data_IF_215155322746
#
_entry.id   IF_215155322746
#
_cell.length_a   1.000
_cell.length_b   1.000
_cell.length_c   1.000
_cell.angle_alpha   90.00
_cell.angle_beta   90.00
_cell.angle_gamma   90.00
#
_symmetry.space_group_name_H-M   'P 1'
#
loop_
_entity.id
_entity.type
_entity.pdbx_description
1 polymer ?
#
# COMPACT_ATOMS: atom_id res chain seq x y z
N UNK A 1 -8.52 -21.36 -6.70
CA UNK A 1 -9.60 -20.58 -8.05
C UNK A 1 -9.20 -20.01 -8.60
N UNK A 2 -8.93 -19.93 -10.06
CA UNK A 2 -7.68 -18.98 -10.60
C UNK A 2 -9.05 -17.90 -11.69
N UNK A 3 -9.02 -16.95 -11.13
CA UNK A 3 -10.19 -15.85 -12.21
C UNK A 3 -9.67 -16.16 -13.76
N UNK A 4 -10.68 -15.98 -14.68
CA UNK A 4 -10.49 -15.81 -15.85
C UNK A 4 -9.29 -14.66 -16.30
N UNK A 5 -8.89 -14.43 -17.54
CA UNK A 5 -8.75 -13.15 -17.49
C UNK A 5 -9.33 -12.44 -17.70
N UNK A 6 -10.90 -12.38 -18.98
CA UNK A 6 -12.06 -11.94 -18.82
C UNK A 6 -12.70 -11.60 -17.52
N UNK A 7 -12.90 -12.01 -16.65
CA UNK A 7 -13.35 -11.90 -15.36
C UNK A 7 -12.68 -10.69 -14.63
N UNK A 8 -11.02 -10.77 -14.66
CA UNK A 8 -9.73 -9.94 -14.17
C UNK A 8 -9.80 -8.50 -14.80
N UNK A 9 -9.83 -8.28 -16.34
CA UNK A 9 -10.72 -7.19 -16.83
C UNK A 9 -11.66 -6.84 -16.49
N UNK A 10 -12.66 -7.33 -16.03
CA UNK A 10 -13.86 -7.04 -15.89
C UNK A 10 -13.92 -6.18 -15.21
N UNK A 11 -13.43 -6.86 -13.57
CA UNK A 11 -13.05 -6.79 -12.51
C UNK A 11 -12.15 -5.20 -12.28
N UNK A 12 -11.56 -5.24 -13.10
CA UNK A 12 -10.58 -3.88 -13.39
C UNK A 12 -11.55 -2.98 -13.42
N UNK A 13 -12.35 -2.86 -14.71
CA UNK A 13 -12.45 -1.95 -15.32
C UNK A 13 -13.95 -1.15 -14.63
N UNK A 14 -14.64 -2.55 -13.94
CA UNK A 14 -15.52 -1.94 -13.18
C UNK A 14 -15.41 -1.29 -12.05
N UNK A 15 -13.91 -1.90 -11.41
CA UNK A 15 -13.44 -0.82 -9.87
C UNK A 15 -13.02 0.58 -10.10
N UNK A 16 -12.59 0.92 -11.51
CA UNK A 16 -12.30 2.40 -12.00
C UNK A 16 -13.25 2.89 -12.29
N UNK A 17 -14.54 2.66 -12.88
CA UNK A 17 -15.54 3.30 -13.52
C UNK A 17 -16.43 4.46 -12.89
N UNK A 18 -16.31 5.66 -11.91
CA UNK A 18 -17.59 5.97 -11.59
C UNK A 18 -18.45 6.30 -12.47
N UNK A 19 -19.64 5.92 -11.82
CA UNK A 19 -20.82 6.08 -12.38
C UNK A 19 -21.36 7.40 -11.61
N UNK A 20 -22.10 8.99 -12.99
CA UNK A 20 -22.48 9.85 -12.12
C UNK A 20 -24.46 9.31 -12.47
N UNK A 21 -24.88 10.25 -11.23
CA UNK A 21 -26.21 9.58 -11.54
C UNK A 21 -27.16 10.58 -12.16
N UNK A 22 -28.50 10.43 -12.01
CA UNK A 22 -29.55 12.02 -12.54
C UNK A 22 -29.37 13.32 -11.52
N UNK A 23 -29.08 12.72 -10.51
CA UNK A 23 -29.50 13.73 -9.34
C UNK A 23 -27.96 14.45 -9.01
N UNK A 24 -26.94 14.24 -10.58
CA UNK A 24 -25.88 14.57 -10.32
C UNK A 24 -24.09 14.01 -9.25
N UNK A 25 -25.22 13.04 -8.41
CA UNK A 25 -24.44 12.28 -7.06
C UNK A 25 -23.39 11.56 -8.46
N UNK A 26 -22.06 10.60 -7.42
CA UNK A 26 -21.40 9.85 -7.94
C UNK A 26 -21.67 8.69 -6.52
N UNK A 27 -20.97 7.48 -7.51
CA UNK A 27 -20.88 6.27 -6.81
C UNK A 27 -19.17 6.55 -6.21
N UNK A 28 -18.83 7.04 -5.90
CA UNK A 28 -17.02 7.03 -5.94
C UNK A 28 -16.80 7.12 -4.87
N UNK A 29 -17.23 7.27 -3.61
CA UNK A 29 -17.32 7.49 -2.42
C UNK A 29 -18.45 5.66 -1.54
N UNK A 30 -18.87 5.04 -2.49
CA UNK A 30 -19.56 3.35 -2.22
C UNK A 30 -18.29 2.97 -1.87
N UNK A 31 -18.44 1.92 -0.66
CA UNK A 31 -17.77 0.96 -0.31
C UNK A 31 -17.46 0.03 -1.32
N UNK A 32 -16.49 -0.67 -2.16
CA UNK A 32 -15.87 -1.43 -2.89
C UNK A 32 -15.92 -3.06 -2.13
N UNK A 33 -14.64 -2.68 -1.13
CA UNK A 33 -14.00 -3.96 -0.13
C UNK A 33 -13.78 -2.98 1.06
N UNK A 34 -14.11 -4.21 2.49
CA UNK A 34 -13.75 -4.20 3.35
C UNK A 34 -12.65 -5.22 3.73
N UNK A 35 -11.84 -4.98 4.02
CA UNK A 35 -10.44 -5.53 4.50
C UNK A 35 -10.61 -6.00 5.99
N UNK A 36 -10.61 -7.28 6.58
CA UNK A 36 -10.59 -7.27 7.43
C UNK A 36 -9.16 -7.86 8.10
N UNK A 37 -8.85 -6.96 9.16
CA UNK A 37 -7.55 -6.91 9.59
C UNK A 37 -7.68 -6.93 11.17
N UNK A 38 -6.83 -6.64 12.02
CA UNK A 38 -6.99 -5.94 13.50
C UNK A 38 -7.75 -5.21 13.71
N UNK A 39 -8.13 -3.67 12.42
CA UNK A 39 -9.28 -3.08 12.48
C UNK A 39 -9.66 -3.05 10.77
N UNK A 40 -10.81 -3.34 10.63
CA UNK A 40 -11.37 -3.37 9.42
C UNK A 40 -10.62 -2.18 8.64
N UNK A 41 -10.66 -2.64 7.45
CA UNK A 41 -9.80 -1.18 6.80
C UNK A 41 -11.03 -1.19 5.18
N UNK A 42 -11.98 0.06 5.09
CA UNK A 42 -12.87 0.52 3.70
C UNK A 42 -12.30 0.72 2.90
N UNK A 43 -12.20 0.19 1.29
CA UNK A 43 -11.83 0.59 0.18
C UNK A 43 -13.11 1.21 -0.37
N UNK A 44 -13.33 2.36 -1.23
CA UNK A 44 -14.23 2.33 -2.12
C UNK A 44 -13.55 3.38 -3.49
N UNK A 45 -14.21 3.26 -4.22
CA UNK A 45 -14.32 3.54 -5.58
C UNK A 45 -13.36 4.73 -6.07
N UNK A 46 -13.07 5.35 -5.24
CA UNK A 46 -11.97 6.53 -5.64
C UNK A 46 -10.92 6.28 -5.03
N UNK A 47 -10.35 4.94 -4.56
CA UNK A 47 -8.92 4.51 -4.08
C UNK A 47 -8.69 3.45 -5.51
N UNK A 48 -9.79 2.77 -6.11
CA UNK A 48 -9.30 2.14 -7.13
C UNK A 48 -8.86 2.94 -8.77
N UNK A 49 -9.85 4.22 -8.68
CA UNK A 49 -9.26 5.07 -9.71
C UNK A 49 -7.95 4.98 -9.39
N UNK A 50 -6.97 5.44 -8.56
CA UNK A 50 -6.04 5.67 -8.54
C UNK A 50 -4.60 4.49 -9.56
N UNK A 51 -5.26 3.05 -9.83
CA UNK A 51 -5.08 2.34 -10.11
C UNK A 51 -4.87 2.54 -12.37
N UNK A 52 -5.42 3.52 -12.35
CA UNK A 52 -5.53 3.92 -13.87
C UNK A 52 -4.33 4.44 -14.64
N UNK A 53 -3.84 3.71 -15.84
CA UNK A 53 -2.51 4.19 -16.42
C UNK A 53 -2.76 5.85 -15.96
N UNK A 54 -1.00 6.12 -15.61
CA UNK A 54 -0.46 7.90 -15.72
C UNK A 54 -1.65 8.20 -14.38
N UNK A 55 -2.04 7.41 -13.91
CA UNK A 55 -2.05 8.27 -12.03
C UNK A 55 -1.08 7.38 -10.53
N UNK A 56 -1.48 8.52 -9.55
CA UNK A 56 -0.56 7.76 -8.76
C UNK A 56 -1.10 7.13 -8.15
N UNK A 57 -0.88 5.86 -7.50
CA UNK A 57 -1.32 4.98 -6.64
C UNK A 57 -1.17 6.15 -5.49
N UNK A 58 -2.35 5.36 -4.70
CA UNK A 58 -3.11 5.87 -3.25
C UNK A 58 -2.54 4.78 -2.42
N UNK A 59 -1.81 5.62 -1.59
CA UNK A 59 -1.27 5.02 -0.06
C UNK A 59 -2.58 3.58 0.68
N UNK A 60 -3.46 3.91 0.51
CA UNK A 60 -4.31 3.41 0.85
C UNK A 60 -4.46 1.64 0.07
N UNK A 61 -3.93 1.88 -1.40
CA UNK A 61 -4.25 0.60 -1.86
C UNK A 61 -2.82 -0.02 -1.17
N UNK A 62 -1.86 0.57 -1.70
CA UNK A 62 -0.92 0.07 -1.15
C UNK A 62 -0.78 -0.67 -0.09
N UNK A 63 -1.47 -0.01 1.10
CA UNK A 63 -1.94 -0.50 2.09
C UNK A 63 -2.20 -1.75 2.83
N UNK A 64 -3.43 -1.80 1.39
CA UNK A 64 -4.82 -2.50 1.47
C UNK A 64 -3.34 -4.00 0.56
N UNK A 65 -2.64 -4.13 -0.46
CA UNK A 65 -2.10 -4.92 -0.86
C UNK A 65 -1.23 -5.48 0.75
N UNK A 66 -0.19 -4.62 1.11
CA UNK A 66 0.49 -4.96 2.46
C UNK A 66 -0.44 -6.08 3.25
N UNK A 67 -1.40 -5.50 3.85
CA UNK A 67 -2.67 -6.49 4.42
C UNK A 67 -3.15 -7.81 3.69
N UNK A 68 -3.20 -7.74 2.14
CA UNK A 68 -3.68 -8.76 1.91
C UNK A 68 -2.58 -9.90 1.65
N UNK A 69 -1.43 -9.24 1.21
CA UNK A 69 0.13 -9.83 1.42
C UNK A 69 0.18 -11.01 2.53
N UNK A 70 -0.07 -10.28 3.98
CA UNK A 70 0.13 -10.37 5.37
C UNK A 70 -0.54 -11.65 5.60
N UNK A 71 -1.98 -11.54 4.95
CA UNK A 71 -2.88 -13.07 5.24
C UNK A 71 -2.81 -13.77 4.26
N UNK A 72 -2.34 -13.99 3.21
CA UNK A 72 -1.79 -14.74 1.94
C UNK A 72 -1.51 -16.39 2.74
N UNK A 73 -1.61 -17.14 2.66
CA UNK A 73 -1.50 -18.07 2.47
C UNK A 73 0.54 -18.69 1.74
N UNK A 74 1.16 -17.41 2.22
CA UNK A 74 2.62 -18.08 0.88
C UNK A 74 3.08 -18.11 2.49
N UNK A 75 4.13 -18.77 2.69
CA UNK A 75 5.45 -19.25 3.47
C UNK A 75 6.46 -18.32 4.09
N UNK A 76 6.54 -17.80 2.48
CA UNK A 76 7.22 -16.33 2.71
C UNK A 76 6.72 -15.52 3.97
N UNK A 77 5.30 -14.94 3.86
CA UNK A 77 4.77 -13.79 4.41
C UNK A 77 4.41 -14.54 5.70
N UNK A 78 4.42 -15.72 5.90
CA UNK A 78 4.17 -16.25 7.25
C UNK A 78 4.97 -16.50 8.21
N UNK A 79 5.77 -16.47 7.50
CA UNK A 79 7.40 -17.18 8.52
C UNK A 79 8.65 -15.93 8.16
N UNK A 80 8.95 -15.32 7.27
CA UNK A 80 10.06 -14.80 6.80
C UNK A 80 9.45 -12.86 7.11
N UNK A 81 8.43 -12.58 6.01
CA UNK A 81 8.27 -11.35 5.86
C UNK A 81 6.86 -10.74 6.06
N UNK A 82 7.07 -9.57 6.87
CA UNK A 82 5.64 -8.94 7.68
C UNK A 82 5.82 -7.65 6.86
N UNK A 83 4.67 -7.19 6.07
CA UNK A 83 4.65 -6.38 4.89
C UNK A 83 3.83 -4.88 5.76
N UNK A 84 4.49 -3.88 6.49
CA UNK A 84 4.30 -2.71 7.00
C UNK A 84 3.09 -1.86 6.03
N UNK A 85 2.19 -1.56 6.93
CA UNK A 85 0.64 -0.88 6.04
C UNK A 85 1.72 0.48 6.05
N UNK A 86 1.28 0.79 4.56
CA UNK A 86 1.93 2.14 4.05
C UNK A 86 1.91 3.53 4.91
N UNK A 87 0.52 3.66 5.23
CA UNK A 87 -0.13 4.49 5.91
C UNK A 87 0.71 5.09 7.10
N UNK A 88 1.25 4.06 7.67
CA UNK A 88 1.90 3.90 9.21
C UNK A 88 3.68 4.99 9.00
N UNK A 89 4.10 4.60 7.34
CA UNK A 89 5.43 4.70 7.73
C UNK A 89 5.17 6.52 7.27
N UNK A 90 3.66 6.92 5.78
CA UNK A 90 4.08 8.14 5.12
C UNK A 90 3.72 9.03 6.56
N UNK A 91 2.88 8.69 7.57
CA UNK A 91 2.23 9.71 8.98
C UNK A 91 4.02 9.58 9.30
N UNK A 92 4.32 8.87 9.69
CA UNK A 92 5.82 9.03 10.83
C UNK A 92 6.92 10.00 9.24
N UNK A 93 6.77 9.90 8.61
CA UNK A 93 8.03 10.85 7.31
C UNK A 93 7.37 12.33 7.05
N UNK A 94 5.60 12.49 7.07
CA UNK A 94 5.30 13.92 7.07
C UNK A 94 5.34 14.30 7.95
N UNK A 95 5.31 13.50 9.25
CA UNK A 95 5.26 14.73 10.92
C UNK A 95 6.99 14.52 10.80
N UNK A 96 7.99 14.47 10.22
CA UNK A 96 9.23 14.72 10.19
C UNK A 96 9.78 15.50 9.02
N UNK A 97 10.09 16.78 9.60
CA UNK A 97 10.60 17.65 8.52
C UNK A 97 11.90 17.51 7.77
N UNK A 98 11.85 16.78 6.59
CA UNK A 98 13.38 16.40 6.18
C UNK A 98 14.25 15.45 5.88
N UNK A 99 13.78 14.28 6.13
CA UNK A 99 14.01 13.03 6.17
C UNK A 99 14.69 12.40 7.78
N UNK A 100 15.05 13.19 8.71
CA UNK A 100 15.19 12.68 9.82
C UNK A 100 14.23 12.56 10.58
N UNK A 101 13.98 10.96 10.93
CA UNK A 101 13.16 10.27 11.62
C UNK A 101 13.25 10.94 13.35
N UNK A 102 13.06 12.34 13.49
CA UNK A 102 13.47 12.95 14.50
C UNK A 102 12.00 13.77 14.65
N UNK A 103 11.09 13.88 15.47
CA UNK A 103 9.85 14.34 15.36
C UNK A 103 10.42 16.07 15.85
N UNK A 104 9.29 16.71 14.52
CA UNK A 104 10.15 18.22 14.46
C UNK A 104 9.52 19.18 15.21
N UNK A 105 8.81 18.50 16.31
CA UNK A 105 8.62 19.58 17.61
C UNK A 105 9.74 19.37 18.56
N UNK A 106 10.12 18.22 19.07
CA UNK A 106 10.64 17.61 20.21
C UNK A 106 12.29 17.11 19.87
N UNK A 107 12.34 17.04 18.55
CA UNK A 107 13.47 16.27 18.37
C UNK A 107 14.02 15.11 18.73
N UNK A 108 12.94 14.17 19.12
CA UNK A 108 13.03 12.95 19.68
C UNK A 108 13.08 12.17 18.32
N UNK A 109 13.78 10.87 17.97
CA UNK A 109 13.59 9.53 17.85
C UNK A 109 12.05 9.48 17.21
N UNK A 110 11.96 8.34 16.24
CA UNK A 110 10.57 8.06 15.99
C UNK A 110 10.14 7.03 17.06
N UNK A 111 9.05 6.75 17.77
CA UNK A 111 8.50 6.11 18.54
C UNK A 111 7.18 5.49 18.31
N UNK A 112 6.95 4.44 17.88
CA UNK A 112 5.53 3.91 17.58
C UNK A 112 4.79 4.14 18.68
N UNK A 113 4.56 4.46 20.33
CA UNK A 113 4.08 4.59 20.60
C UNK A 113 3.74 6.09 20.79
N UNK A 114 4.11 7.28 20.11
CA UNK A 114 3.46 8.58 20.00
C UNK A 114 2.60 8.24 19.21
N UNK A 115 2.62 6.98 18.03
CA UNK A 115 1.49 6.61 17.02
C UNK A 115 0.45 5.83 17.34
N UNK A 116 0.03 5.81 18.82
CA UNK A 116 -1.08 5.09 19.03
C UNK A 116 -2.50 4.66 18.05
N UNK A 117 -2.69 5.65 17.54
CA UNK A 117 -4.03 5.51 16.44
C UNK A 117 -3.75 4.59 15.23
N UNK A 118 -2.25 3.67 15.49
CA UNK A 118 -1.84 3.36 14.14
C UNK A 118 -1.60 1.77 14.64
N UNK A 119 -1.29 1.58 16.07
CA UNK A 119 -1.16 0.23 16.62
C UNK A 119 -2.07 -1.17 16.43
N UNK A 120 -3.40 -0.61 16.31
CA UNK A 120 -4.53 -1.46 16.24
C UNK A 120 -4.81 -2.05 14.72
N UNK A 121 -3.57 -1.59 13.56
CA UNK A 121 -3.74 -1.45 12.33
C UNK A 121 -2.17 -2.99 12.23
N UNK A 122 -1.48 -2.70 13.45
CA UNK A 122 -0.47 -3.69 13.22
C UNK A 122 -0.34 -5.18 13.79
N UNK A 123 -0.06 -5.96 13.30
CA UNK A 123 -0.19 -7.36 13.91
C UNK A 123 1.46 -7.34 15.06
N UNK A 124 1.29 -6.82 15.99
CA UNK A 124 2.82 -6.87 16.56
C UNK A 124 3.40 -7.90 17.35
N UNK A 125 2.70 -9.03 16.98
CA UNK A 125 3.43 -10.49 17.19
C UNK A 125 3.92 -10.76 16.15
N UNK A 126 3.33 -10.47 14.81
CA UNK A 126 4.28 -10.63 13.69
C UNK A 126 5.34 -9.81 13.07
N UNK A 127 5.37 -8.35 13.88
CA UNK A 127 6.56 -7.70 13.53
C UNK A 127 7.61 -8.04 14.40
N UNK A 128 7.52 -8.80 15.56
CA UNK A 128 8.32 -8.99 16.59
C UNK A 128 9.17 -10.46 16.18
N UNK A 129 8.36 -11.21 15.64
CA UNK A 129 8.66 -12.42 15.43
C UNK A 129 9.26 -12.78 13.75
N UNK A 130 8.72 -11.55 12.45
CA UNK A 130 9.43 -11.86 11.47
C UNK A 130 10.75 -11.26 11.09
N UNK A 131 11.90 -12.05 10.69
CA UNK A 131 13.24 -11.60 10.03
C UNK A 131 13.16 -10.61 9.77
N UNK A 132 12.32 -10.56 8.96
CA UNK A 132 12.45 -9.31 7.81
C UNK A 132 11.23 -8.26 8.02
N UNK A 133 11.35 -7.08 7.27
CA UNK A 133 10.13 -6.39 7.14
C UNK A 133 10.42 -5.74 6.06
N UNK A 134 9.10 -5.74 5.47
CA UNK A 134 8.78 -4.91 3.72
C UNK A 134 7.93 -4.01 4.33
N UNK A 135 8.63 -2.17 4.30
CA UNK A 135 7.94 -1.09 4.27
C UNK A 135 7.55 -0.61 3.37
N UNK A 136 6.61 -0.25 2.33
CA UNK A 136 6.55 0.09 1.43
C UNK A 136 6.11 1.67 1.60
N UNK A 137 6.76 2.89 1.02
CA UNK A 137 6.61 4.15 1.48
C UNK A 137 5.95 5.40 0.31
N UNK A 138 5.61 5.72 0.90
CA UNK A 138 4.47 6.98 -0.58
C UNK A 138 4.56 7.87 -0.01
N UNK A 139 5.43 8.97 -0.63
CA UNK A 139 5.40 10.39 -0.14
C UNK A 139 5.59 11.55 -1.21
N UNK A 140 4.68 12.05 -1.61
CA UNK A 140 4.48 12.85 -2.40
C UNK A 140 4.16 12.16 -3.78
N UNK A 141 4.65 12.32 -4.86
CA UNK A 141 4.80 11.78 -6.40
C UNK A 141 6.13 10.32 -6.20
N UNK A 142 6.34 9.77 -5.13
CA UNK A 142 7.48 9.47 -5.14
C UNK A 142 7.04 7.95 -3.95
N UNK A 143 7.17 7.00 -4.74
CA UNK A 143 6.96 5.17 -3.92
C UNK A 143 8.15 4.70 -3.56
N UNK A 144 8.82 4.31 -2.77
CA UNK A 144 9.52 3.42 -2.64
C UNK A 144 9.64 2.06 -1.45
N UNK A 145 10.32 1.08 -1.70
CA UNK A 145 10.28 -0.02 -0.39
C UNK A 145 11.14 0.28 -0.06
N UNK A 146 11.35 -0.11 1.72
CA UNK A 146 13.01 -0.32 2.40
C UNK A 146 12.25 -1.71 2.68
N UNK A 147 13.45 -2.45 2.93
CA UNK A 147 13.81 -3.96 3.60
C UNK A 147 14.64 -3.84 4.44
N UNK A 148 13.94 -4.02 5.78
CA UNK A 148 14.45 -4.17 7.31
C UNK A 148 15.24 -5.95 7.10
N UNK A 149 16.54 -6.71 7.56
CA UNK A 149 16.79 -7.64 8.10
C UNK A 149 17.09 -7.32 9.78
N UNK A 150 15.54 -7.62 10.16
CA UNK A 150 15.67 -7.40 11.72
C UNK A 150 17.12 -8.35 12.57
N UNK A 151 16.91 -9.19 11.80
CA UNK A 151 18.01 -10.40 12.31
C UNK A 151 19.98 -9.74 12.06
N UNK A 152 19.94 -9.15 11.45
CA UNK A 152 21.10 -8.61 10.57
C UNK A 152 21.39 -7.02 11.11
N UNK A 153 19.98 -6.63 11.68
CA UNK A 153 20.40 -5.25 11.80
C UNK A 153 20.52 -4.51 10.76
N UNK A 154 20.59 -4.49 9.36
CA UNK A 154 20.24 -3.78 8.38
C UNK A 154 18.98 -3.88 7.49
N UNK A 155 19.60 -2.57 6.86
CA UNK A 155 18.33 -2.27 6.40
C UNK A 155 18.69 -1.14 5.03
N UNK A 156 18.06 -1.69 3.94
CA UNK A 156 18.05 -1.47 2.80
C UNK A 156 16.95 -0.77 1.90
N UNK A 157 17.20 0.14 1.02
CA UNK A 157 15.91 0.87 0.52
C UNK A 157 16.32 0.25 -0.72
N UNK A 158 15.11 -0.22 -1.66
CA UNK A 158 14.79 0.06 -2.84
C UNK A 158 14.42 1.17 -3.39
N UNK A 159 14.78 1.86 -4.10
CA UNK A 159 14.32 2.47 -4.96
C UNK A 159 13.49 2.30 -6.29
N UNK A 160 12.56 1.79 -6.30
CA UNK A 160 11.83 1.81 -7.47
C UNK A 160 11.74 3.23 -8.16
N UNK A 161 11.76 3.71 -8.97
CA UNK A 161 11.11 4.76 -9.44
C UNK A 161 10.03 3.81 -10.48
N UNK A 162 9.06 3.88 -9.73
CA UNK A 162 7.65 2.92 -9.73
C UNK A 162 7.07 3.80 -11.06
N UNK A 163 7.61 4.19 -12.17
CA UNK A 163 6.40 4.62 -12.78
C UNK A 163 5.79 2.88 -13.34
N UNK A 164 4.53 2.83 -13.19
CA UNK A 164 4.09 1.75 -13.56
C UNK A 164 2.79 2.23 -14.92
N UNK A 165 3.75 1.92 -15.86
CA UNK A 165 3.87 2.41 -16.81
C UNK A 165 3.01 0.85 -17.08
N UNK A 166 1.37 0.73 -16.87
CA UNK A 166 0.84 -0.49 -17.56
C UNK A 166 1.33 -0.30 -19.10
N UNK A 167 2.35 -1.01 -19.67
CA UNK A 167 3.02 -0.93 -21.30
C UNK A 167 1.77 -1.66 -22.00
N UNK A 168 0.61 -1.25 -22.53
CA UNK A 168 0.19 -2.27 -23.51
C UNK A 168 0.85 -1.80 -25.18
N UNK A 169 2.10 -2.82 -25.14
CA UNK A 169 2.91 -2.70 -26.72
C UNK A 169 1.75 -4.37 -27.53
N UNK A 170 0.81 -3.20 -28.25
CA UNK A 170 0.99 -3.81 -29.74
C UNK A 170 2.16 -3.58 -30.73
N UNK A 171 3.12 -4.87 -30.58
CA UNK A 171 4.04 -4.83 -31.98
C UNK A 171 3.12 -4.71 -33.38
N UNK A 172 3.22 -3.38 -33.66
CA UNK A 172 3.10 -3.34 -35.68
C UNK A 172 4.29 -3.50 -35.99
N UNK A 173 5.01 -4.99 -36.52
CA UNK A 173 6.25 -5.03 -36.99
C UNK A 173 5.94 -4.49 -38.70
N UNK A 174 6.87 -3.40 -38.64
CA UNK A 174 7.24 -2.91 -40.06
C UNK A 174 8.22 -4.21 -40.37
N UNK A 175 7.16 -4.37 -41.89
CA UNK A 175 8.30 -5.33 -43.14
C UNK A 175 7.15 -4.90 -44.12
#
# INVERSE_FOLDING_TARGET
>A
MELSADLKEKCYLWAKHIKTYEDGGTNESEPMCILNAQQPMQLSKIHFVSLKASTYIEAEIVTAMCLILNKQNIRRFEEQIYCLPATIVNIAIGNNNGGKFLHAKNKKPFDIQDYKMFIPYLDLKKLASHPSIFAPVCYGEHCWIWLADVRKKKFWYVISRMRVYAGGTSRERRS
#
